data_IF_347271014107
#
_entry.id   IF_347271014107
#
_cell.length_a   1.000
_cell.length_b   1.000
_cell.length_c   1.000
_cell.angle_alpha   90.00
_cell.angle_beta   90.00
_cell.angle_gamma   90.00
#
_symmetry.space_group_name_H-M   'P 1'
#
loop_
_entity.id
_entity.type
_entity.pdbx_description
1 polymer ?
#
# COMPACT_ATOMS: atom_id res chain seq x y z
N UNK A 1 12.88 32.27 -36.63
CA UNK A 1 12.05 33.15 -35.47
C UNK A 1 10.92 32.59 -35.08
N UNK A 2 10.53 31.24 -36.03
CA UNK A 2 9.38 30.30 -35.62
C UNK A 2 9.53 29.41 -34.28
N UNK A 3 10.83 29.39 -33.75
CA UNK A 3 11.46 28.26 -32.66
C UNK A 3 10.57 29.24 -31.08
N UNK A 4 10.53 31.37 -31.12
CA UNK A 4 10.52 31.86 -30.06
C UNK A 4 8.71 31.94 -29.80
N UNK A 5 7.90 31.91 -31.02
CA UNK A 5 6.60 31.97 -31.06
C UNK A 5 5.67 30.59 -30.74
N UNK A 6 6.32 29.73 -30.44
CA UNK A 6 5.83 28.38 -29.87
C UNK A 6 5.75 28.03 -28.27
N UNK A 7 4.51 28.64 -27.50
CA UNK A 7 4.44 28.81 -26.22
C UNK A 7 4.92 27.47 -24.94
N UNK A 8 5.39 26.25 -26.33
CA UNK A 8 5.46 25.05 -25.29
C UNK A 8 7.00 24.57 -24.93
N UNK A 9 7.41 25.52 -25.74
CA UNK A 9 8.78 25.33 -25.78
C UNK A 9 9.47 26.25 -25.34
N UNK A 10 10.76 26.03 -24.37
CA UNK A 10 11.27 26.33 -23.28
C UNK A 10 12.21 27.57 -24.14
N UNK A 11 12.24 28.80 -23.68
CA UNK A 11 13.25 29.64 -24.63
C UNK A 11 14.43 30.12 -23.33
N UNK A 12 16.03 29.96 -24.16
CA UNK A 12 16.78 29.83 -22.98
C UNK A 12 18.05 30.03 -23.11
N UNK A 13 18.85 30.90 -23.19
CA UNK A 13 20.43 30.28 -23.32
C UNK A 13 20.93 29.33 -22.41
N UNK A 14 22.15 29.21 -22.76
CA UNK A 14 23.17 27.85 -21.79
C UNK A 14 25.01 28.44 -22.46
N UNK A 15 25.64 28.22 -20.49
CA UNK A 15 27.15 28.91 -21.05
C UNK A 15 26.98 30.14 -20.93
N UNK A 16 27.78 30.88 -21.85
CA UNK A 16 28.43 31.88 -22.26
C UNK A 16 26.84 33.12 -22.46
N UNK A 17 25.41 32.49 -23.08
CA UNK A 17 24.68 33.34 -23.62
C UNK A 17 23.67 33.36 -22.56
N UNK A 18 23.72 32.57 -21.57
CA UNK A 18 22.87 32.54 -20.10
C UNK A 18 22.33 31.48 -19.47
N UNK A 19 21.75 31.39 -18.54
CA UNK A 19 20.82 30.44 -17.41
C UNK A 19 19.33 30.39 -17.45
N UNK A 20 18.40 29.38 -17.46
CA UNK A 20 17.60 29.26 -17.28
C UNK A 20 16.50 29.99 -17.97
N UNK A 21 15.12 29.20 -18.82
CA UNK A 21 14.43 29.34 -19.40
C UNK A 21 13.54 30.24 -19.07
N UNK A 22 12.68 30.44 -19.51
CA UNK A 22 11.09 31.46 -19.66
C UNK A 22 10.56 31.16 -21.36
N UNK A 23 9.02 30.69 -21.23
CA UNK A 23 8.28 30.59 -22.11
C UNK A 23 6.92 30.26 -21.87
N UNK A 24 5.47 30.33 -22.14
CA UNK A 24 4.14 29.36 -21.48
C UNK A 24 4.64 29.23 -19.75
N UNK A 25 4.64 28.13 -19.78
CA UNK A 25 4.61 27.71 -18.47
C UNK A 25 5.62 27.48 -17.97
N UNK A 26 6.95 27.59 -18.56
CA UNK A 26 8.23 27.79 -18.52
C UNK A 26 8.64 29.20 -17.64
N UNK A 27 7.50 30.14 -18.08
CA UNK A 27 7.94 31.54 -17.36
C UNK A 27 7.11 31.82 -15.98
N UNK A 28 6.21 30.92 -16.02
CA UNK A 28 5.53 30.78 -14.60
C UNK A 28 6.57 29.92 -13.51
N UNK A 29 6.83 28.37 -13.83
CA UNK A 29 7.53 28.27 -12.98
C UNK A 29 9.47 28.61 -13.06
N UNK A 30 9.44 29.34 -13.66
CA UNK A 30 10.51 30.57 -13.36
C UNK A 30 10.96 31.20 -12.29
N UNK A 31 9.66 31.85 -12.52
CA UNK A 31 8.73 32.81 -11.56
C UNK A 31 8.49 32.53 -10.32
N UNK A 32 7.97 31.49 -9.97
CA UNK A 32 7.08 30.66 -9.01
C UNK A 32 8.48 30.15 -7.97
N UNK A 33 8.03 30.17 -6.80
CA UNK A 33 8.51 29.55 -5.85
C UNK A 33 8.52 28.29 -5.20
N UNK A 34 8.25 26.82 -5.93
CA UNK A 34 7.41 25.59 -6.11
C UNK A 34 8.20 25.19 -4.26
N UNK A 35 6.93 25.70 -3.78
CA UNK A 35 7.33 25.21 -1.63
C UNK A 35 6.38 23.57 -1.76
N UNK A 36 7.72 22.72 -1.21
CA UNK A 36 7.44 21.55 -0.77
C UNK A 36 6.78 21.45 0.34
N UNK A 37 5.96 20.91 0.70
CA UNK A 37 5.23 20.44 1.85
C UNK A 37 4.81 19.56 1.61
N UNK A 38 4.97 18.74 3.44
CA UNK A 38 4.50 17.35 3.50
C UNK A 38 3.77 17.13 4.73
N UNK A 39 2.38 16.80 4.50
CA UNK A 39 1.28 16.42 5.60
C UNK A 39 1.39 15.09 5.69
N UNK A 40 1.47 15.21 7.37
CA UNK A 40 1.68 13.68 8.42
C UNK A 40 0.43 13.63 8.79
N UNK A 41 -0.27 12.65 8.63
CA UNK A 41 -1.41 11.78 9.34
C UNK A 41 -1.12 11.53 10.48
N UNK A 42 -1.47 11.36 11.84
CA UNK A 42 -0.97 11.27 13.45
C UNK A 42 -1.54 9.33 13.16
N UNK A 43 -1.25 8.33 12.87
CA UNK A 43 -1.77 6.75 12.69
C UNK A 43 -0.48 6.50 14.04
N UNK A 44 -1.02 5.89 15.39
CA UNK A 44 -0.21 5.00 16.28
C UNK A 44 0.28 4.29 16.08
N UNK A 45 0.11 3.12 14.80
CA UNK A 45 0.61 2.06 14.35
C UNK A 45 1.83 2.18 13.63
N UNK A 46 1.89 3.33 12.63
CA UNK A 46 3.07 3.96 12.32
C UNK A 46 3.72 4.76 13.01
N UNK A 47 3.34 5.30 13.88
CA UNK A 47 4.32 6.16 15.08
C UNK A 47 4.88 5.18 15.42
N UNK A 48 4.61 4.01 15.89
CA UNK A 48 5.08 3.00 16.58
C UNK A 48 5.89 2.23 16.19
N UNK A 49 5.80 1.98 14.48
CA UNK A 49 7.14 1.19 13.76
C UNK A 49 7.72 1.95 13.62
N UNK A 50 7.88 3.59 13.47
CA UNK A 50 8.58 4.35 13.80
C UNK A 50 9.45 5.17 14.72
N UNK A 51 9.53 4.17 15.63
CA UNK A 51 9.98 4.13 16.69
C UNK A 51 11.02 4.43 17.51
N UNK A 52 12.29 3.94 16.24
CA UNK A 52 13.27 3.80 16.16
C UNK A 52 13.80 5.38 15.79
N UNK A 53 13.30 6.28 15.24
CA UNK A 53 13.77 7.33 15.21
C UNK A 53 13.76 8.56 16.18
N UNK A 54 13.42 8.09 17.40
CA UNK A 54 13.28 8.39 18.77
C UNK A 54 14.85 8.11 19.52
N UNK A 55 15.55 8.73 20.84
CA UNK A 55 16.31 8.47 21.36
C UNK A 55 15.77 7.45 22.53
N UNK A 56 16.32 6.45 23.33
CA UNK A 56 17.65 6.35 22.87
C UNK A 56 18.02 5.73 21.73
N UNK A 57 18.74 5.57 21.40
CA UNK A 57 19.45 4.70 19.77
C UNK A 57 20.78 3.80 20.29
N UNK A 58 20.03 2.42 20.23
CA UNK A 58 20.55 0.86 20.56
C UNK A 58 21.34 0.53 18.86
N UNK A 59 22.05 0.09 19.07
CA UNK A 59 23.06 -0.92 17.79
C UNK A 59 21.83 -1.41 16.96
N UNK A 60 20.68 -2.12 17.34
CA UNK A 60 19.82 -2.75 16.71
C UNK A 60 18.83 -1.56 16.31
N UNK A 61 18.50 -0.65 16.47
CA UNK A 61 17.58 0.81 16.21
C UNK A 61 18.70 0.90 15.22
N UNK A 62 19.97 1.33 15.01
CA UNK A 62 20.71 1.92 13.95
C UNK A 62 20.75 0.69 12.92
N UNK A 63 20.69 -0.27 12.98
CA UNK A 63 20.60 -1.25 11.86
C UNK A 63 20.06 -1.49 11.26
N UNK A 64 18.57 -1.00 11.95
CA UNK A 64 17.30 -1.24 11.29
C UNK A 64 17.02 -0.02 10.63
N UNK A 65 17.57 1.06 11.09
CA UNK A 65 17.15 2.26 9.92
C UNK A 65 18.18 2.46 8.97
N UNK A 66 19.57 2.04 9.32
CA UNK A 66 20.29 1.90 7.93
C UNK A 66 20.03 0.74 7.04
N UNK A 67 19.28 -0.12 7.61
CA UNK A 67 18.84 -1.41 6.36
C UNK A 67 17.24 -0.52 5.72
N UNK A 68 16.57 0.22 6.21
CA UNK A 68 15.81 0.76 5.63
C UNK A 68 16.44 2.42 4.51
N UNK A 69 17.59 2.70 4.80
CA UNK A 69 17.73 3.57 4.19
C UNK A 69 18.83 3.27 3.18
N UNK A 70 19.20 1.90 3.24
CA UNK A 70 19.65 1.26 1.69
C UNK A 70 19.40 1.56 0.70
N UNK A 71 19.79 2.09 -0.35
CA UNK A 71 19.71 2.07 -1.65
C UNK A 71 19.31 0.15 -2.25
N UNK A 72 18.04 0.14 -2.68
CA UNK A 72 17.16 -1.15 -2.51
C UNK A 72 18.25 -1.38 -4.00
N UNK A 73 19.00 -2.37 -3.84
CA UNK A 73 19.38 -3.59 -4.96
C UNK A 73 18.40 -3.85 -5.83
N UNK A 74 18.55 -3.23 -7.68
CA UNK A 74 17.67 -4.22 -8.42
C UNK A 74 18.44 -5.31 -8.42
N UNK A 75 17.18 -6.21 -7.87
CA UNK A 75 17.30 -7.46 -7.95
C UNK A 75 16.35 -8.15 -9.64
N UNK A 76 17.35 -8.96 -10.52
CA UNK A 76 16.78 -9.05 -11.97
C UNK A 76 15.60 -9.91 -11.57
N UNK A 77 14.56 -9.91 -11.77
CA UNK A 77 13.23 -11.00 -11.85
C UNK A 77 12.22 -10.57 -10.27
N UNK A 78 12.29 -9.55 -9.49
CA UNK A 78 11.12 -9.33 -8.54
C UNK A 78 10.30 -8.80 -9.21
N UNK A 79 10.73 -8.46 -10.62
CA UNK A 79 9.12 -7.74 -11.35
C UNK A 79 8.09 -8.98 -11.77
N UNK A 80 8.42 -9.56 -11.52
CA UNK A 80 7.06 -10.91 -11.63
C UNK A 80 6.86 -11.59 -10.63
N UNK A 81 7.35 -11.67 -9.36
CA UNK A 81 7.26 -12.02 -8.28
C UNK A 81 5.50 -11.90 -7.79
N UNK A 82 4.90 -10.52 -7.80
CA UNK A 82 3.83 -9.97 -7.53
C UNK A 82 2.56 -11.19 -8.37
N UNK A 83 3.01 -10.68 -9.47
CA UNK A 83 2.44 -11.97 -10.79
C UNK A 83 2.62 -13.37 -10.18
N UNK A 84 3.46 -13.91 -9.85
CA UNK A 84 3.28 -15.53 -9.45
C UNK A 84 2.38 -15.60 -8.30
N UNK A 85 2.76 -14.88 -7.00
CA UNK A 85 1.57 -14.59 -6.12
C UNK A 85 0.54 -14.70 -6.12
N UNK A 86 -0.14 -13.72 -7.11
CA UNK A 86 -1.36 -13.56 -7.69
C UNK A 86 -1.85 -14.74 -8.37
N UNK A 87 -1.04 -15.41 -9.22
CA UNK A 87 -1.61 -16.55 -10.09
C UNK A 87 -1.63 -17.75 -8.71
N UNK A 88 -0.97 -17.75 -7.88
CA UNK A 88 -1.11 -18.99 -6.39
C UNK A 88 -2.03 -18.72 -5.87
N UNK A 89 -2.32 -17.28 -5.63
CA UNK A 89 -3.63 -17.11 -4.82
C UNK A 89 -4.82 -17.29 -5.06
N UNK A 90 -4.84 -17.29 -6.28
CA UNK A 90 -5.92 -17.44 -7.74
C UNK A 90 -6.26 -18.88 -7.80
N UNK A 91 -5.36 -20.09 -7.74
CA UNK A 91 -4.87 -21.61 -7.89
C UNK A 91 -5.69 -21.86 -6.26
N UNK A 92 -5.59 -20.97 -5.28
CA UNK A 92 -5.50 -21.57 -4.24
C UNK A 92 -7.16 -20.99 -3.87
N UNK A 93 -7.43 -19.78 -4.16
CA UNK A 93 -8.97 -19.67 -3.99
C UNK A 93 -9.93 -20.59 -4.93
N UNK A 94 -9.61 -20.74 -5.68
CA UNK A 94 -10.21 -22.14 -7.21
C UNK A 94 -10.65 -23.11 -6.16
N UNK A 95 -9.64 -24.05 -5.46
CA UNK A 95 -9.21 -25.10 -4.51
C UNK A 95 -10.06 -24.99 -3.29
N UNK A 96 -10.30 -23.50 -2.75
CA UNK A 96 -11.21 -23.58 -1.84
C UNK A 96 -12.38 -23.42 -1.96
N UNK A 97 -12.72 -22.51 -3.41
CA UNK A 97 -13.96 -22.71 -3.73
C UNK A 97 -14.66 -24.16 -3.67
N UNK A 98 -13.61 -24.95 -4.78
CA UNK A 98 -14.14 -26.25 -5.01
C UNK A 98 -13.93 -27.31 -3.79
N UNK A 99 -13.34 -27.31 -2.75
CA UNK A 99 -13.68 -27.68 -2.00
C UNK A 99 -14.74 -27.73 -0.54
N UNK A 100 -15.15 -26.43 -0.89
CA UNK A 100 -16.33 -25.54 -0.29
C UNK A 100 -17.66 -26.24 -0.95
N UNK A 101 -17.83 -26.22 -2.45
CA UNK A 101 -18.60 -26.56 -3.52
C UNK A 101 -18.82 -28.02 -3.15
N UNK A 102 -17.77 -29.18 -2.98
CA UNK A 102 -17.92 -30.52 -2.75
C UNK A 102 -18.70 -30.99 -1.42
N UNK A 103 -18.23 -30.40 -0.44
CA UNK A 103 -18.74 -30.65 0.93
C UNK A 103 -20.42 -29.23 1.46
N UNK A 104 -20.90 -28.98 0.49
CA UNK A 104 -21.74 -27.92 0.57
C UNK A 104 -23.44 -28.94 1.19
N UNK A 105 -23.24 -30.02 0.78
CA UNK A 105 -24.70 -30.82 1.49
C UNK A 105 -24.10 -31.20 3.00
N UNK A 106 -22.47 -31.49 3.65
CA UNK A 106 -22.08 -32.06 5.08
C UNK A 106 -22.09 -30.36 5.78
N UNK A 107 -21.75 -29.41 4.55
CA UNK A 107 -21.38 -27.54 5.89
C UNK A 107 -23.25 -27.56 5.82
N UNK A 108 -23.69 -27.49 5.17
CA UNK A 108 -25.88 -27.47 5.21
C UNK A 108 -26.01 -28.08 6.50
N UNK A 109 -25.62 -29.20 6.43
CA UNK A 109 -26.24 -30.36 7.49
C UNK A 109 -24.98 -30.24 9.14
N UNK A 110 -24.31 -29.80 8.99
CA UNK A 110 -23.30 -29.15 10.77
C UNK A 110 -23.95 -27.92 10.54
N UNK A 111 -24.22 -27.13 9.65
CA UNK A 111 -24.88 -25.50 10.30
C UNK A 111 -26.37 -25.76 10.77
N UNK A 112 -27.20 -27.03 10.41
CA UNK A 112 -28.66 -27.28 10.61
C UNK A 112 -28.27 -27.55 11.84
N UNK A 113 -27.65 -28.93 12.22
CA UNK A 113 -27.61 -29.75 13.49
C UNK A 113 -26.65 -27.91 14.54
N UNK A 114 -26.47 -27.26 14.56
CA UNK A 114 -25.57 -26.15 15.11
C UNK A 114 -26.77 -25.48 15.94
N UNK A 115 -27.99 -25.25 14.42
CA UNK A 115 -28.84 -24.31 15.21
C UNK A 115 -30.23 -25.19 15.34
N UNK A 116 -30.30 -26.20 15.29
CA UNK A 116 -31.11 -27.20 16.62
C UNK A 116 -30.77 -27.00 17.60
N UNK A 117 -28.95 -27.44 17.85
CA UNK A 117 -28.64 -27.08 19.38
C UNK A 117 -29.08 -26.15 19.84
N UNK A 118 -28.72 -24.52 19.51
CA UNK A 118 -28.91 -23.75 19.72
C UNK A 118 -29.83 -23.43 20.29
N UNK A 119 -31.48 -23.97 19.59
CA UNK A 119 -32.72 -23.73 19.65
C UNK A 119 -33.19 -24.47 20.69
N UNK A 120 -32.61 -26.20 20.80
CA UNK A 120 -32.67 -26.86 22.04
C UNK A 120 -32.10 -26.20 23.32
N UNK A 121 -30.99 -25.84 23.31
CA UNK A 121 -30.25 -24.83 24.56
C UNK A 121 -31.23 -23.64 24.89
N UNK A 122 -31.74 -22.78 24.05
CA UNK A 122 -32.17 -21.84 24.64
C UNK A 122 -33.60 -22.56 25.13
N UNK A 123 -34.48 -23.16 24.50
CA UNK A 123 -35.60 -23.93 25.12
C UNK A 123 -35.50 -24.56 26.37
N UNK A 124 -34.31 -25.27 26.51
CA UNK A 124 -33.80 -25.84 28.08
C UNK A 124 -34.19 -24.71 28.98
N UNK A 125 -33.36 -23.51 28.61
CA UNK A 125 -32.89 -22.41 29.46
C UNK A 125 -34.21 -21.55 30.27
N UNK A 126 -35.42 -21.73 28.72
CA UNK A 126 -36.78 -20.90 29.51
C UNK A 126 -37.25 -21.40 30.26
N UNK A 127 -37.49 -23.24 30.00
CA UNK A 127 -38.12 -24.47 30.97
C UNK A 127 -38.15 -24.76 32.07
N UNK A 128 -36.20 -24.41 32.95
CA UNK A 128 -36.09 -24.57 33.95
C UNK A 128 -36.17 -23.12 34.42
N UNK A 129 -36.48 -22.14 34.35
CA UNK A 129 -36.64 -21.08 34.85
C UNK A 129 -38.33 -20.32 35.13
N UNK A 130 -38.96 -21.74 34.98
CA UNK A 130 -40.83 -21.62 35.44
C UNK A 130 -40.98 -22.94 36.69
#
# INVERSE_FOLDING_TARGET
MMHVAVDTLPFGGVGLSGMGNCHGKYSFDTFTHKKSCLIKNYNPLIEALSASRYPPYSENKMKFILALMRKRPSLPGVRYLPHLALFGLGVLSAYLIQYLSQNRKKIKFAILIFILQTVNRIKNLLYNDL
#
